data_IF_548682230596
#
_entry.id   IF_548682230596
#
_cell.length_a   1.000
_cell.length_b   1.000
_cell.length_c   1.000
_cell.angle_alpha   90.00
_cell.angle_beta   90.00
_cell.angle_gamma   90.00
#
_symmetry.space_group_name_H-M   'P 1'
#
loop_
_entity.id
_entity.type
_entity.pdbx_description
1 polymer ?
#
# COMPACT_ATOMS: atom_id res chain seq x y z
N UNK A 1 21.25 -10.94 48.73
CA UNK A 1 22.27 -9.85 47.81
C UNK A 1 22.20 -10.15 46.34
N UNK A 2 21.71 -9.50 45.19
CA UNK A 2 21.55 -10.16 44.26
C UNK A 2 22.87 -9.09 43.48
N UNK A 3 23.05 -10.01 42.35
CA UNK A 3 23.06 -9.70 41.32
C UNK A 3 23.60 -10.36 40.09
N UNK A 4 22.73 -11.23 39.11
CA UNK A 4 22.56 -11.48 37.42
C UNK A 4 22.83 -10.61 36.94
N UNK A 5 23.48 -10.52 35.86
CA UNK A 5 23.09 -9.70 34.60
C UNK A 5 23.17 -9.91 33.46
N UNK A 6 22.03 -10.52 32.77
CA UNK A 6 21.41 -10.85 31.66
C UNK A 6 21.38 -10.09 30.56
N UNK A 7 22.24 -10.59 29.10
CA UNK A 7 22.35 -9.92 28.51
C UNK A 7 21.23 -9.77 27.82
N UNK A 8 21.07 -8.54 27.19
CA UNK A 8 19.66 -8.17 26.20
C UNK A 8 20.23 -8.97 24.95
N UNK A 9 19.10 -9.07 24.13
CA UNK A 9 19.52 -9.94 22.77
C UNK A 9 19.25 -8.54 21.48
N UNK A 10 20.16 -8.98 20.30
CA UNK A 10 20.20 -7.97 19.12
C UNK A 10 18.86 -7.05 18.90
N UNK A 11 17.75 -7.80 18.98
CA UNK A 11 16.34 -7.63 18.06
C UNK A 11 15.83 -6.02 19.23
N UNK A 12 16.43 -5.70 20.05
CA UNK A 12 15.90 -4.70 20.94
C UNK A 12 16.44 -2.86 20.40
N UNK A 13 17.98 -3.34 19.60
CA UNK A 13 18.16 -2.14 19.33
C UNK A 13 17.51 -1.35 18.22
N UNK A 14 16.68 -1.69 17.65
CA UNK A 14 16.03 -1.63 16.27
C UNK A 14 15.15 -0.81 16.54
N UNK A 15 14.43 -0.41 17.58
CA UNK A 15 12.93 0.46 18.22
C UNK A 15 13.39 1.81 18.15
N UNK A 16 14.61 2.63 18.58
CA UNK A 16 14.47 3.26 18.43
C UNK A 16 15.19 4.54 17.80
N UNK A 17 15.81 4.56 16.63
CA UNK A 17 16.12 5.22 16.11
C UNK A 17 14.91 5.62 15.01
N UNK A 18 13.62 5.69 15.30
CA UNK A 18 12.72 6.05 14.16
C UNK A 18 12.10 7.38 14.95
N UNK A 19 12.80 8.06 16.31
CA UNK A 19 11.51 9.16 16.71
C UNK A 19 11.84 10.67 16.79
N UNK A 20 13.34 10.64 15.99
CA UNK A 20 13.76 12.28 15.48
C UNK A 20 13.57 12.26 14.07
N UNK A 21 12.68 12.59 13.43
CA UNK A 21 12.74 14.16 12.41
C UNK A 21 11.35 14.26 11.75
N UNK A 22 10.35 15.33 12.67
CA UNK A 22 9.43 15.93 12.22
C UNK A 22 9.87 17.24 12.37
N UNK A 23 9.83 18.19 11.02
CA UNK A 23 10.20 19.39 10.67
C UNK A 23 11.51 19.76 10.44
N UNK A 24 12.35 19.92 9.39
CA UNK A 24 12.63 20.78 8.82
C UNK A 24 12.93 20.38 7.18
N UNK A 25 12.39 21.22 6.38
CA UNK A 25 12.95 21.28 4.84
C UNK A 25 12.02 20.41 4.20
N UNK A 26 10.71 21.22 3.31
CA UNK A 26 10.13 20.69 2.24
C UNK A 26 11.07 20.87 1.27
N UNK A 27 11.50 19.36 0.57
CA UNK A 27 11.98 19.34 -0.41
C UNK A 27 10.90 19.21 -1.35
N UNK A 28 10.91 19.86 -2.37
CA UNK A 28 10.11 20.62 -3.46
C UNK A 28 10.51 19.16 -4.11
N UNK A 29 9.52 17.86 -3.69
CA UNK A 29 9.39 16.83 -4.84
C UNK A 29 8.89 17.23 -6.81
N UNK A 30 9.92 16.45 -7.30
CA UNK A 30 9.54 16.10 -8.86
C UNK A 30 8.20 16.85 -9.15
N UNK A 31 8.17 17.51 -9.93
CA UNK A 31 6.15 17.91 -10.48
C UNK A 31 5.53 16.38 -10.52
N UNK A 32 4.42 15.83 -9.99
CA UNK A 32 3.94 15.08 -10.42
C UNK A 32 3.33 14.85 -12.06
N UNK A 33 3.22 13.85 -13.06
CA UNK A 33 2.70 13.75 -14.45
C UNK A 33 1.57 12.90 -14.38
N UNK A 34 0.54 13.87 -15.04
CA UNK A 34 -1.18 13.48 -15.11
C UNK A 34 -1.03 12.79 -16.34
N UNK A 35 -1.21 11.14 -16.36
CA UNK A 35 -1.24 10.80 -17.67
C UNK A 35 -2.68 10.26 -18.35
N UNK A 36 -2.86 9.97 -20.16
CA UNK A 36 -4.06 10.15 -20.39
C UNK A 36 -5.22 9.01 -19.83
N UNK A 37 -4.40 8.29 -18.92
CA UNK A 37 -4.79 7.15 -18.24
C UNK A 37 -5.36 7.06 -16.88
N UNK A 38 -5.31 8.58 -16.45
CA UNK A 38 -5.73 8.95 -15.23
C UNK A 38 -4.71 8.97 -13.69
N UNK A 39 -3.72 7.92 -14.16
CA UNK A 39 -2.33 7.86 -13.46
C UNK A 39 -2.06 8.96 -12.81
N UNK A 40 -1.55 9.84 -11.76
CA UNK A 40 -0.75 10.66 -11.72
C UNK A 40 0.51 10.11 -11.04
N UNK A 41 1.61 10.31 -11.54
CA UNK A 41 2.89 9.71 -10.99
C UNK A 41 3.94 10.40 -10.76
N UNK A 42 4.22 10.54 -9.35
CA UNK A 42 5.30 11.13 -8.90
C UNK A 42 6.61 10.15 -8.98
N UNK A 43 7.64 10.76 -10.01
CA UNK A 43 9.40 9.63 -10.29
C UNK A 43 9.87 10.54 -9.71
N UNK A 44 11.07 9.70 -8.62
CA UNK A 44 11.98 10.37 -7.92
C UNK A 44 13.46 9.36 -8.66
N UNK A 45 13.87 9.88 -9.25
CA UNK A 45 15.49 9.97 -10.42
C UNK A 45 16.65 9.37 -9.31
N UNK A 46 17.09 7.81 -9.83
CA UNK A 46 18.47 7.75 -8.87
C UNK A 46 19.59 9.07 -8.11
N UNK A 47 19.68 10.04 -9.42
CA UNK A 47 20.28 11.23 -8.55
C UNK A 47 19.78 12.15 -7.98
N UNK A 48 18.62 12.07 -7.47
CA UNK A 48 17.78 12.37 -6.41
C UNK A 48 18.13 11.96 -5.13
N UNK A 49 17.72 10.74 -5.23
CA UNK A 49 17.50 9.63 -4.34
C UNK A 49 19.03 9.40 -3.73
N UNK A 50 19.76 9.30 -4.57
CA UNK A 50 21.16 9.42 -3.87
C UNK A 50 21.96 10.88 -3.14
N UNK A 51 21.56 11.93 -3.90
CA UNK A 51 21.69 13.74 -3.26
C UNK A 51 20.77 13.24 -1.88
N UNK A 52 19.92 12.78 -1.58
CA UNK A 52 18.63 12.58 -0.32
C UNK A 52 18.20 11.36 -0.46
N UNK A 53 19.05 10.47 0.38
CA UNK A 53 18.77 8.75 0.88
C UNK A 53 17.49 9.25 1.44
N UNK A 54 17.59 9.58 2.33
CA UNK A 54 15.45 9.29 2.86
C UNK A 54 14.41 9.65 2.01
N UNK A 55 14.61 9.89 0.56
CA UNK A 55 13.62 10.16 0.08
C UNK A 55 13.35 8.60 -0.80
N UNK A 56 14.07 7.21 -0.50
CA UNK A 56 13.58 6.48 -1.02
C UNK A 56 12.87 5.59 0.41
N UNK A 57 12.58 6.17 1.22
CA UNK A 57 12.94 5.33 2.60
C UNK A 57 12.65 4.14 2.70
N UNK A 58 13.90 3.22 1.97
CA UNK A 58 14.16 2.08 2.23
C UNK A 58 16.10 2.20 2.28
N UNK A 59 16.48 0.57 2.91
CA UNK A 59 17.76 0.44 3.10
C UNK A 59 17.99 -0.15 1.49
N UNK A 60 19.24 0.55 0.76
CA UNK A 60 20.02 0.21 0.08
C UNK A 60 21.02 -0.91 -0.46
N UNK A 61 21.44 -1.16 -0.68
CA UNK A 61 23.05 -2.24 -1.24
C UNK A 61 24.08 -1.60 -0.94
N UNK A 62 24.89 -1.36 0.15
CA UNK A 62 26.47 -0.96 0.06
C UNK A 62 27.59 -1.32 -0.93
N UNK A 63 27.08 -1.64 -1.90
CA UNK A 63 28.54 -2.16 -2.61
C UNK A 63 28.98 -1.26 -3.69
N UNK A 64 30.11 -1.35 -4.13
CA UNK A 64 30.94 -0.97 -4.62
C UNK A 64 30.70 -0.46 -6.28
N UNK A 65 29.47 -1.79 -6.43
CA UNK A 65 29.57 -2.54 -7.77
C UNK A 65 28.76 -1.03 -8.83
N UNK A 66 29.16 -1.29 -9.82
CA UNK A 66 28.54 0.21 -10.71
C UNK A 66 26.89 -0.55 -11.12
N UNK A 67 26.11 0.19 -10.86
CA UNK A 67 25.09 0.07 -11.00
C UNK A 67 24.36 0.92 -12.33
N UNK A 68 23.40 0.76 -13.07
CA UNK A 68 22.53 1.50 -13.89
C UNK A 68 21.54 1.79 -13.79
N UNK A 69 20.68 2.80 -13.44
CA UNK A 69 19.27 2.99 -13.44
C UNK A 69 18.36 3.06 -14.18
N UNK A 70 17.39 2.72 -13.80
CA UNK A 70 16.07 2.62 -14.97
C UNK A 70 16.20 4.20 -15.81
N UNK A 71 15.78 4.12 -16.85
CA UNK A 71 15.55 5.64 -17.79
C UNK A 71 14.32 5.87 -17.35
N UNK A 72 14.26 7.48 -17.18
CA UNK A 72 12.92 7.58 -16.29
C UNK A 72 11.80 8.51 -17.62
N UNK A 73 12.31 8.68 -18.84
CA UNK A 73 11.78 8.93 -20.09
C UNK A 73 11.36 7.13 -21.02
N UNK A 74 11.95 6.54 -20.59
CA UNK A 74 11.26 5.05 -21.03
C UNK A 74 9.78 4.39 -19.81
N UNK A 75 10.53 4.55 -18.46
CA UNK A 75 9.57 4.64 -16.96
C UNK A 75 8.23 5.15 -17.74
N UNK A 76 8.31 6.39 -17.96
CA UNK A 76 7.03 7.46 -18.33
C UNK A 76 6.25 7.35 -19.03
N UNK A 77 7.36 6.74 -20.49
CA UNK A 77 6.66 6.31 -21.67
C UNK A 77 5.69 4.91 -21.46
N UNK A 78 6.36 4.09 -20.78
CA UNK A 78 5.84 2.88 -20.51
C UNK A 78 4.49 2.98 -19.72
N UNK A 79 4.27 3.66 -18.66
CA UNK A 79 3.04 3.98 -17.76
C UNK A 79 1.99 4.48 -18.60
N UNK A 80 2.52 5.89 -19.62
CA UNK A 80 1.58 6.62 -20.01
C UNK A 80 1.08 5.70 -21.56
N UNK A 81 1.55 4.68 -21.95
CA UNK A 81 1.02 3.92 -22.89
C UNK A 81 0.34 2.54 -22.83
N UNK A 82 0.06 2.50 -21.00
CA UNK A 82 -1.20 1.59 -20.23
C UNK A 82 -2.28 2.37 -20.69
N UNK A 83 -3.17 1.43 -21.19
CA UNK A 83 -4.63 1.38 -21.76
C UNK A 83 -5.71 0.74 -21.47
N UNK A 84 -6.60 0.81 -21.56
CA UNK A 84 -7.77 0.36 -21.25
C UNK A 84 -8.67 0.53 -19.48
N UNK A 85 -8.07 1.80 -19.16
CA UNK A 85 -8.64 2.22 -18.12
C UNK A 85 -8.57 3.71 -18.02
N UNK A 86 -9.28 4.32 -17.01
CA UNK A 86 -8.98 5.84 -16.43
C UNK A 86 -9.65 6.05 -15.09
N UNK A 87 -8.34 5.82 -14.51
CA UNK A 87 -8.31 5.56 -12.88
C UNK A 87 -7.61 7.22 -12.39
N UNK A 88 -8.24 7.51 -10.64
CA UNK A 88 -7.45 8.46 -10.27
C UNK A 88 -7.15 7.89 -9.09
N UNK A 89 -5.72 7.48 -9.74
CA UNK A 89 -4.55 7.40 -8.82
C UNK A 89 -3.14 7.89 -8.75
N UNK A 90 -3.00 8.35 -7.16
CA UNK A 90 -1.14 8.74 -7.30
C UNK A 90 -0.41 7.55 -7.26
N UNK A 91 0.62 7.47 -8.19
CA UNK A 91 1.63 6.50 -8.09
C UNK A 91 3.09 6.71 -7.63
N UNK A 92 4.43 6.81 -6.66
CA UNK A 92 5.31 7.07 -6.39
C UNK A 92 5.61 6.08 -6.98
N UNK A 93 7.17 6.51 -7.81
CA UNK A 93 7.87 5.29 -8.85
C UNK A 93 9.48 5.83 -8.38
N UNK A 94 10.02 5.39 -7.89
CA UNK A 94 11.81 4.97 -7.30
C UNK A 94 12.48 4.57 -8.13
N UNK A 95 13.72 5.17 -9.06
CA UNK A 95 14.46 4.85 -10.02
C UNK A 95 15.43 4.72 -8.90
N UNK A 96 16.26 3.11 -8.63
CA UNK A 96 16.87 3.19 -7.41
C UNK A 96 18.10 2.99 -7.72
N UNK A 97 19.11 4.11 -7.40
CA UNK A 97 20.57 4.01 -7.31
C UNK A 97 21.28 2.76 -7.39
N UNK A 98 20.88 1.90 -6.84
CA UNK A 98 21.33 0.94 -5.96
C UNK A 98 19.53 -0.36 -5.47
N UNK A 99 20.38 -1.77 -5.93
CA UNK A 99 19.16 -2.62 -5.35
C UNK A 99 18.71 -2.64 -4.30
N UNK A 100 17.87 -2.57 -3.92
CA UNK A 100 17.14 -2.96 -2.28
C UNK A 100 17.96 -3.97 -1.37
N UNK A 101 18.55 -3.55 -0.09
CA UNK A 101 19.20 -4.76 0.57
C UNK A 101 18.28 -5.81 1.12
N UNK A 102 17.13 -5.68 1.60
CA UNK A 102 16.19 -7.16 1.06
C UNK A 102 15.64 -7.81 0.07
N UNK A 103 16.11 -7.13 -1.02
CA UNK A 103 15.51 -7.40 -2.33
C UNK A 103 16.52 -7.17 -3.40
N UNK A 104 16.95 -7.94 -3.80
CA UNK A 104 17.32 -7.48 -4.74
C UNK A 104 17.02 -7.49 -6.41
N UNK A 105 15.32 -7.09 -6.22
CA UNK A 105 15.28 -6.58 -7.25
C UNK A 105 14.21 -5.54 -7.42
N UNK A 106 13.03 -5.56 -8.39
CA UNK A 106 12.28 -4.72 -8.56
C UNK A 106 11.07 -5.03 -7.27
N UNK A 107 10.23 -4.58 -7.23
CA UNK A 107 9.11 -4.30 -6.28
C UNK A 107 8.09 -3.29 -5.98
N UNK A 108 7.03 -3.60 -6.17
CA UNK A 108 6.12 -2.59 -5.20
C UNK A 108 5.21 -2.37 -4.16
N UNK A 109 4.68 -1.03 -3.65
CA UNK A 109 4.02 -1.97 -2.10
C UNK A 109 3.32 -0.75 -2.02
N UNK A 110 1.91 -1.28 -2.10
CA UNK A 110 0.98 0.15 -1.93
C UNK A 110 0.88 0.67 -3.51
N UNK A 111 1.00 1.98 -3.44
CA UNK A 111 1.21 2.98 -4.13
C UNK A 111 2.54 3.25 -4.62
N UNK A 112 3.99 2.51 -4.10
CA UNK A 112 4.70 2.69 -4.61
C UNK A 112 5.32 1.73 -5.53
N UNK A 113 5.87 2.01 -6.09
CA UNK A 113 7.26 1.05 -7.35
C UNK A 113 8.50 1.45 -6.89
N UNK A 114 9.08 0.51 -6.65
CA UNK A 114 10.76 0.47 -6.21
C UNK A 114 11.60 -0.26 -7.67
N UNK A 115 12.12 0.53 -8.79
CA UNK A 115 13.29 -0.20 -9.72
C UNK A 115 14.48 -0.05 -9.33
N UNK A 116 14.88 -1.35 -9.46
CA UNK A 116 16.09 -1.69 -9.15
C UNK A 116 17.05 -1.51 -10.08
N UNK A 117 18.42 -1.10 -10.47
CA UNK A 117 18.93 -0.73 -11.58
C UNK A 117 19.52 -2.07 -11.80
N UNK A 118 19.94 -2.01 -12.69
CA UNK A 118 20.66 -3.42 -13.87
C UNK A 118 22.37 -3.32 -13.56
N UNK A 119 23.38 -4.19 -13.55
CA UNK A 119 24.56 -3.98 -13.81
C UNK A 119 25.06 -3.49 -15.11
N UNK A 120 23.87 -3.02 -16.23
CA UNK A 120 24.34 -2.52 -17.42
C UNK A 120 23.17 -1.80 -18.35
N UNK A 121 23.13 -1.31 -19.04
CA UNK A 121 21.68 -0.27 -19.81
C UNK A 121 20.72 -1.39 -20.06
N UNK A 122 19.40 -1.64 -19.70
CA UNK A 122 18.37 -2.46 -19.17
C UNK A 122 17.49 -1.53 -20.78
N UNK A 123 17.09 -2.67 -21.40
CA UNK A 123 16.81 -2.71 -22.79
C UNK A 123 15.02 -2.05 -22.67
N UNK A 124 14.87 -0.97 -23.42
CA UNK A 124 13.52 -0.35 -23.25
C UNK A 124 11.96 -1.18 -23.11
N UNK A 125 12.13 -2.23 -23.99
CA UNK A 125 11.04 -3.43 -23.82
C UNK A 125 11.35 -4.13 -22.34
N UNK A 126 12.55 -4.05 -21.61
CA UNK A 126 12.35 -4.74 -20.43
C UNK A 126 12.31 -3.84 -19.36
N UNK A 127 12.27 -2.40 -19.28
CA UNK A 127 11.63 -1.79 -18.37
C UNK A 127 10.31 -1.29 -18.21
N UNK A 128 9.90 -1.54 -19.70
CA UNK A 128 8.29 -1.58 -20.08
C UNK A 128 7.53 -2.79 -18.96
N UNK A 129 8.19 -3.60 -19.43
CA UNK A 129 7.79 -5.09 -19.31
C UNK A 129 7.17 -4.83 -17.48
N UNK A 130 9.02 -4.34 -16.91
CA UNK A 130 8.91 -4.81 -15.50
C UNK A 130 8.14 -3.68 -14.92
N UNK A 131 8.11 -2.04 -15.02
CA UNK A 131 7.49 -1.53 -14.66
C UNK A 131 6.12 -1.54 -14.67
N UNK A 132 5.30 -1.88 -15.79
CA UNK A 132 3.94 -2.44 -16.13
C UNK A 132 3.51 -3.73 -15.54
N UNK A 133 4.50 -4.52 -15.01
CA UNK A 133 4.15 -5.34 -14.26
C UNK A 133 4.08 -5.11 -12.49
N UNK A 134 5.00 -4.48 -11.98
CA UNK A 134 4.99 -3.85 -10.90
C UNK A 134 3.26 -2.54 -10.58
N UNK A 135 3.08 -2.21 -11.49
CA UNK A 135 1.96 -1.22 -11.56
C UNK A 135 0.37 -1.95 -11.64
N UNK A 136 0.98 -3.96 -12.45
CA UNK A 136 -0.24 -4.51 -11.75
C UNK A 136 -0.37 -4.69 -10.28
N UNK A 137 0.70 -4.53 -10.15
CA UNK A 137 0.38 -5.03 -8.64
C UNK A 137 -0.15 -3.61 -7.65
N UNK A 138 0.58 -2.27 -7.52
CA UNK A 138 -0.27 -1.57 -7.61
C UNK A 138 -1.86 -0.92 -7.56
N UNK A 139 -2.61 -1.41 -9.05
CA UNK A 139 -3.52 -1.73 -9.55
C UNK A 139 -4.95 -2.82 -8.65
N UNK A 140 -4.04 -4.00 -8.58
CA UNK A 140 -4.65 -4.93 -7.91
C UNK A 140 -4.39 -4.62 -5.72
N UNK A 141 -3.61 -3.88 -5.36
CA UNK A 141 -3.68 -3.52 -4.10
C UNK A 141 -4.60 -1.98 -4.13
N UNK A 142 -5.15 -1.01 -5.45
CA UNK A 142 -6.03 -0.27 -5.54
C UNK A 142 -7.43 -1.05 -5.31
N UNK A 143 -7.50 -1.55 -5.97
CA UNK A 143 -8.79 -2.01 -6.65
C UNK A 143 -9.27 -3.39 -6.36
N UNK A 144 -8.43 -4.36 -5.70
CA UNK A 144 -8.90 -5.95 -5.85
C UNK A 144 -8.63 -6.35 -3.99
N UNK A 145 -7.68 -6.03 -3.92
CA UNK A 145 -7.06 -6.11 -2.34
C UNK A 145 -8.38 -5.87 -0.87
N UNK A 146 -9.09 -5.14 -1.25
CA UNK A 146 -9.74 -5.00 -0.08
C UNK A 146 -11.56 -4.96 -0.36
N UNK A 147 -11.50 -6.30 -1.27
CA UNK A 147 -12.55 -6.97 -1.68
C UNK A 147 -12.61 -8.63 -1.88
N UNK A 148 -12.88 -9.43 -1.72
CA UNK A 148 -12.89 -10.95 -1.58
C UNK A 148 -13.56 -11.44 -2.68
N UNK A 149 -14.82 -10.32 -2.95
CA UNK A 149 -15.77 -10.63 -4.23
C UNK A 149 -15.13 -10.94 -5.57
N UNK A 150 -13.96 -9.63 -5.71
CA UNK A 150 -13.20 -9.20 -6.82
C UNK A 150 -11.91 -10.56 -6.70
N UNK A 151 -11.16 -10.94 -5.93
CA UNK A 151 -10.29 -12.18 -5.89
C UNK A 151 -11.17 -13.12 -6.33
N UNK A 152 -12.56 -13.72 -5.85
CA UNK A 152 -13.47 -15.26 -6.00
C UNK A 152 -13.73 -14.83 -7.33
N UNK A 153 -14.36 -13.88 -8.02
CA UNK A 153 -14.27 -13.57 -8.95
C UNK A 153 -13.31 -13.70 -9.84
N UNK A 154 -12.20 -13.07 -10.30
CA UNK A 154 -10.98 -13.23 -10.85
C UNK A 154 -10.12 -14.39 -10.60
N UNK A 155 -10.35 -15.53 -9.52
CA UNK A 155 -9.74 -17.09 -9.14
C UNK A 155 -10.73 -17.64 -10.42
N UNK A 156 -11.96 -17.51 -10.08
CA UNK A 156 -12.85 -18.25 -10.49
C UNK A 156 -13.00 -18.19 -11.98
N UNK A 157 -13.01 -16.98 -13.21
CA UNK A 157 -12.54 -16.61 -14.19
C UNK A 157 -11.33 -17.40 -14.92
N UNK A 158 -10.11 -17.09 -13.77
CA UNK A 158 -8.76 -17.78 -14.24
C UNK A 158 -8.69 -18.94 -13.82
N UNK A 159 -9.32 -20.12 -13.10
CA UNK A 159 -9.43 -21.43 -12.75
C UNK A 159 -8.55 -21.63 -11.95
N UNK A 160 -8.26 -21.05 -10.74
CA UNK A 160 -6.78 -20.66 -9.91
C UNK A 160 -7.83 -21.28 -8.45
N UNK A 161 -6.47 -21.86 -7.61
CA UNK A 161 -6.95 -22.57 -5.96
C UNK A 161 -6.49 -21.87 -5.31
N UNK A 162 -6.54 -21.45 -4.12
CA UNK A 162 -5.80 -20.93 -2.83
C UNK A 162 -4.84 -21.93 -2.82
N UNK A 163 -5.05 -23.84 -3.01
CA UNK A 163 -4.08 -24.82 -2.71
C UNK A 163 -3.08 -24.26 -3.63
N UNK A 164 -3.51 -24.04 -4.86
CA UNK A 164 -2.05 -24.27 -6.14
C UNK A 164 -1.54 -22.64 -6.04
N UNK A 165 -2.89 -21.92 -5.78
CA UNK A 165 -1.92 -20.45 -6.21
C UNK A 165 -2.15 -19.53 -5.00
N UNK A 166 -1.95 -19.93 -3.86
CA UNK A 166 -1.69 -19.04 -2.53
C UNK A 166 -0.30 -18.52 -2.67
N UNK A 167 0.20 -17.80 -1.07
CA UNK A 167 1.38 -16.87 -1.08
C UNK A 167 2.52 -17.90 -1.26
N UNK A 168 1.96 -18.96 -0.60
CA UNK A 168 3.40 -20.17 -0.31
C UNK A 168 3.70 -20.69 -2.11
N UNK A 169 2.45 -20.62 -3.04
CA UNK A 169 3.13 -21.61 -4.04
C UNK A 169 4.75 -20.69 -4.85
N UNK A 170 5.10 -21.66 -5.52
CA UNK A 170 6.04 -20.86 -6.89
C UNK A 170 5.74 -19.31 -7.27
N UNK A 171 6.86 -18.48 -7.57
CA UNK A 171 6.61 -17.07 -7.81
C UNK A 171 5.47 -16.78 -8.85
N UNK A 172 5.81 -17.77 -10.05
CA UNK A 172 4.91 -17.52 -11.57
C UNK A 172 3.45 -18.08 -11.37
N UNK A 173 3.39 -19.09 -9.95
CA UNK A 173 2.06 -20.03 -9.34
C UNK A 173 0.86 -19.08 -8.58
N UNK A 174 2.06 -17.75 -8.29
CA UNK A 174 0.99 -17.05 -6.87
C UNK A 174 -0.12 -16.38 -7.70
N UNK A 175 -1.47 -16.31 -7.47
CA UNK A 175 -1.99 -15.40 -8.07
C UNK A 175 -2.30 -13.92 -8.03
N UNK A 176 -1.24 -13.61 -6.92
CA UNK A 176 -1.09 -12.06 -6.82
C UNK A 176 -0.30 -12.01 -8.11
N UNK A 177 0.61 -12.59 -8.71
CA UNK A 177 2.46 -12.66 -9.68
C UNK A 177 1.69 -12.45 -10.78
N UNK A 178 0.31 -13.49 -10.95
CA UNK A 178 -0.57 -13.96 -12.20
C UNK A 178 -1.52 -12.72 -12.57
N UNK A 179 -2.09 -12.09 -11.39
CA UNK A 179 -3.29 -10.81 -11.64
C UNK A 179 -2.21 -9.51 -12.14
N UNK A 180 -1.06 -9.57 -11.80
CA UNK A 180 -0.05 -8.63 -11.92
C UNK A 180 0.76 -8.71 -13.81
N UNK A 181 0.90 -9.66 -14.11
CA UNK A 181 1.12 -10.20 -15.16
C UNK A 181 -0.32 -10.00 -16.47
N UNK A 182 -1.39 -10.47 -15.80
CA UNK A 182 -2.71 -10.58 -16.54
C UNK A 182 -2.59 -8.33 -16.93
N UNK A 183 -2.72 -7.74 -16.06
CA UNK A 183 -2.40 -6.39 -16.14
C UNK A 183 -1.69 -5.87 -16.63
N UNK A 184 -0.31 -6.37 -16.99
CA UNK A 184 0.70 -5.95 -18.22
C UNK A 184 0.21 -6.41 -19.17
N UNK A 185 -0.11 -7.81 -18.92
CA UNK A 185 -0.42 -8.43 -20.86
C UNK A 185 -1.40 -7.48 -21.31
N UNK A 186 -2.69 -7.80 -20.61
CA UNK A 186 -3.87 -6.70 -21.05
C UNK A 186 -4.20 -5.35 -21.36
N UNK A 187 -3.13 -4.92 -20.16
CA UNK A 187 -3.22 -3.06 -20.70
C UNK A 187 -1.99 -2.60 -20.00
N UNK A 188 -0.75 -3.28 -20.75
CA UNK A 188 0.30 -2.47 -20.63
C UNK A 188 0.18 -2.55 -22.73
N UNK A 189 1.62 -1.11 -22.29
CA UNK A 189 1.66 -0.57 -24.09
C UNK A 189 2.53 -2.01 -25.09
N UNK A 190 3.04 -2.27 -26.24
CA UNK A 190 3.26 -2.43 -27.15
C UNK A 190 5.23 -3.04 -26.63
N UNK A 191 5.68 -1.89 -26.22
CA UNK A 191 7.47 -2.75 -25.20
C UNK A 191 6.41 -3.40 -24.32
N UNK A 192 6.14 -3.49 -23.02
CA UNK A 192 5.64 -4.36 -22.19
C UNK A 192 5.00 -5.56 -22.23
N UNK A 193 4.46 -5.83 -23.80
CA UNK A 193 3.60 -6.75 -23.92
C UNK A 193 4.44 -7.91 -25.25
N UNK A 194 6.05 -7.14 -25.83
CA UNK A 194 6.28 -7.62 -27.07
C UNK A 194 6.80 -9.05 -27.05
N UNK A 195 7.01 -9.51 -25.73
CA UNK A 195 7.07 -11.17 -25.48
C UNK A 195 6.27 -12.03 -26.18
N UNK A 196 4.99 -11.62 -25.95
CA UNK A 196 3.63 -12.15 -26.31
C UNK A 196 3.21 -13.60 -25.04
N UNK A 197 4.27 -13.29 -24.55
CA UNK A 197 3.93 -14.59 -23.30
C UNK A 197 3.98 -14.17 -21.77
N UNK A 198 3.20 -15.08 -20.48
CA UNK A 198 3.88 -14.80 -19.40
C UNK A 198 4.01 -15.30 -18.75
N UNK A 199 4.90 -15.07 -17.29
CA UNK A 199 5.34 -15.97 -16.46
C UNK A 199 5.13 -17.64 -16.32
N UNK A 200 3.92 -17.67 -16.16
CA UNK A 200 3.26 -18.85 -16.07
C UNK A 200 3.00 -19.75 -17.44
N UNK A 201 3.44 -20.21 -18.01
CA UNK A 201 3.56 -20.91 -19.69
C UNK A 201 2.31 -21.99 -19.21
N UNK A 202 1.96 -22.32 -18.25
CA UNK A 202 0.78 -23.61 -18.00
C UNK A 202 -0.42 -22.64 -17.93
N UNK A 203 -0.31 -21.89 -17.92
CA UNK A 203 -1.84 -20.96 -18.04
C UNK A 203 -2.34 -20.32 -19.40
N UNK A 204 -3.31 -20.28 -19.70
CA UNK A 204 -3.97 -19.93 -21.23
C UNK A 204 -3.31 -17.94 -21.09
N UNK A 205 -3.07 -17.20 -22.20
CA UNK A 205 -3.02 -16.28 -22.44
C UNK A 205 -4.06 -15.20 -21.84
N UNK A 206 -3.39 -13.99 -21.32
CA UNK A 206 -4.74 -13.29 -20.57
C UNK A 206 -5.51 -12.62 -21.50
N UNK A 207 -5.47 -12.75 -23.17
CA UNK A 207 -5.97 -12.12 -24.16
C UNK A 207 -7.14 -13.05 -24.30
N UNK A 208 -6.57 -14.47 -24.27
CA UNK A 208 -7.71 -15.83 -24.74
C UNK A 208 -8.48 -16.02 -23.78
N UNK A 209 -8.61 -15.53 -22.27
CA UNK A 209 -9.63 -16.12 -21.43
C UNK A 209 -11.00 -15.08 -21.72
N UNK A 210 -12.07 -15.61 -21.44
CA UNK A 210 -13.49 -15.15 -22.55
C UNK A 210 -13.70 -14.27 -21.02
N UNK A 211 -14.12 -12.95 -21.05
CA UNK A 211 -14.47 -11.83 -20.26
C UNK A 211 -13.58 -11.45 -19.18
N UNK A 212 -11.80 -11.87 -19.25
CA UNK A 212 -10.89 -11.50 -18.55
C UNK A 212 -10.55 -10.24 -18.54
N UNK A 213 -10.70 -9.60 -19.27
CA UNK A 213 -10.67 -7.76 -19.60
C UNK A 213 -11.51 -7.32 -19.31
N UNK A 214 -12.85 -7.96 -19.11
CA UNK A 214 -14.05 -6.80 -19.20
C UNK A 214 -14.05 -7.01 -17.73
N UNK A 215 -13.52 -8.30 -17.02
CA UNK A 215 -14.11 -7.84 -15.33
C UNK A 215 -12.96 -7.14 -14.27
N UNK A 216 -11.28 -7.12 -15.34
CA UNK A 216 -10.58 -6.43 -14.66
C UNK A 216 -10.30 -4.69 -14.92
N UNK A 217 -11.51 -4.59 -16.21
CA UNK A 217 -11.55 -3.40 -16.58
C UNK A 217 -12.68 -2.55 -15.81
N UNK A 218 -13.62 -3.72 -15.71
CA UNK A 218 -14.75 -2.95 -14.66
C UNK A 218 -14.57 -3.16 -13.36
N UNK A 219 -13.25 -3.66 -12.75
CA UNK A 219 -12.63 -3.46 -11.08
C UNK A 219 -12.26 -2.08 -11.02
N UNK A 220 -11.60 -1.27 -12.06
CA UNK A 220 -10.70 -0.39 -12.41
C UNK A 220 -11.90 0.80 -12.75
N UNK A 221 -12.63 0.35 -13.01
CA UNK A 221 -13.72 1.52 -13.64
C UNK A 221 -14.48 1.67 -12.60
N UNK A 222 -14.65 1.00 -11.66
CA UNK A 222 -15.33 1.65 -10.20
C UNK A 222 -14.34 2.40 -9.37
N UNK A 223 -14.80 3.16 -8.77
CA UNK A 223 -14.05 3.45 -7.70
C UNK A 223 -12.98 2.65 -6.97
N UNK A 224 -11.45 3.02 -6.56
CA UNK A 224 -10.94 1.93 -5.76
C UNK A 224 -11.76 1.54 -4.85
N UNK A 225 -12.22 0.30 -4.60
CA UNK A 225 -12.78 -0.22 -3.90
C UNK A 225 -12.22 -0.49 -2.21
N UNK A 226 -12.43 1.19 -2.00
CA UNK A 226 -12.61 1.05 -0.56
C UNK A 226 -13.76 0.85 0.29
N UNK A 227 -14.23 -0.16 -0.34
CA UNK A 227 -15.12 -1.16 0.54
C UNK A 227 -14.48 -1.09 1.59
N UNK A 228 -14.77 0.27 2.24
CA UNK A 228 -14.35 -0.10 3.70
C UNK A 228 -14.90 -0.84 4.67
N UNK A 229 -14.37 -1.95 5.03
CA UNK A 229 -14.62 -3.28 5.43
C UNK A 229 -15.16 -2.88 7.26
N UNK A 230 -16.72 -2.70 7.35
CA UNK A 230 -17.36 -2.54 8.36
C UNK A 230 -17.50 -3.22 9.55
N UNK A 231 -16.05 -3.15 10.39
CA UNK A 231 -16.04 -3.68 11.49
C UNK A 231 -16.70 -3.08 12.84
N UNK A 232 -17.21 -4.00 13.67
CA UNK A 232 -17.70 -3.48 15.07
C UNK A 232 -16.51 -3.39 16.05
N UNK A 233 -16.35 -1.76 16.26
CA UNK A 233 -15.63 -1.48 18.15
C UNK A 233 -16.35 -1.59 18.83
N UNK A 234 -15.38 -1.61 20.23
CA UNK A 234 -15.94 -2.05 20.87
C UNK A 234 -15.50 -0.41 22.23
N UNK A 235 -16.12 0.69 22.32
CA UNK A 235 -15.97 1.09 23.35
C UNK A 235 -15.97 0.82 24.88
N UNK A 236 -15.35 0.39 26.11
CA UNK A 236 -14.58 0.44 26.92
C UNK A 236 -14.12 0.98 28.21
N UNK A 237 -14.32 1.22 29.08
CA UNK A 237 -15.84 1.26 29.66
C UNK A 237 -16.45 2.23 28.38
N UNK A 238 -18.07 1.91 28.85
CA UNK A 238 -19.02 2.85 28.25
C UNK A 238 -20.27 2.78 28.77
N UNK A 239 -21.04 3.76 29.94
CA UNK A 239 -20.29 4.76 29.78
C UNK A 239 -19.15 4.63 30.77
N UNK A 240 -18.24 6.16 30.35
CA UNK A 240 -17.01 6.39 30.65
C UNK A 240 -16.75 7.75 31.87
N UNK A 241 -16.08 7.66 32.43
CA UNK A 241 -15.63 8.88 33.06
C UNK A 241 -14.14 9.14 33.52
N UNK A 242 -13.61 10.16 32.45
CA UNK A 242 -13.92 10.54 30.96
C UNK A 242 -13.06 9.75 30.42
N UNK A 243 -12.45 8.57 30.66
CA UNK A 243 -11.63 7.81 29.90
C UNK A 243 -11.78 6.84 29.40
N UNK A 244 -12.02 6.40 28.09
CA UNK A 244 -12.12 5.21 27.43
C UNK A 244 -11.34 4.61 26.48
N UNK A 245 -11.26 3.48 26.09
CA UNK A 245 -10.86 2.58 24.68
C UNK A 245 -11.71 2.19 23.91
N UNK A 246 -11.63 2.85 22.78
CA UNK A 246 -12.06 1.93 21.12
C UNK A 246 -11.14 1.11 21.09
N UNK A 247 -11.86 -0.32 21.09
CA UNK A 247 -10.95 -1.16 20.49
C UNK A 247 -11.75 -1.89 19.58
N UNK A 248 -10.55 -2.33 18.38
CA UNK A 248 -11.27 -2.91 17.18
C UNK A 248 -10.03 -4.12 16.98
N UNK A 249 -10.81 -5.57 16.75
CA UNK A 249 -10.41 -6.30 16.12
C UNK A 249 -9.83 -6.39 14.56
N UNK A 250 -8.61 -6.75 13.87
CA UNK A 250 -8.42 -6.57 12.37
C UNK A 250 -8.26 -7.89 12.25
N UNK A 251 -8.67 -8.10 10.78
CA UNK A 251 -8.07 -9.18 10.26
C UNK A 251 -6.94 -9.10 10.06
N UNK A 252 -6.58 -10.41 10.05
CA UNK A 252 -4.48 -11.11 9.72
C UNK A 252 -4.55 -10.17 8.44
N UNK A 253 -2.91 -8.95 8.69
CA UNK A 253 -2.79 -8.98 7.25
C UNK A 253 -3.14 -7.21 7.29
N UNK A 254 -4.27 -6.69 8.06
CA UNK A 254 -4.81 -5.36 7.86
C UNK A 254 -3.45 -4.40 7.81
N UNK A 255 -2.84 -3.78 7.09
CA UNK A 255 -1.54 -2.99 7.63
C UNK A 255 -2.16 -1.37 6.96
N UNK A 256 -1.78 -0.67 7.89
CA UNK A 256 -1.79 0.77 7.64
C UNK A 256 -2.33 2.08 8.93
N UNK A 257 -2.95 3.14 8.47
CA UNK A 257 -2.78 4.48 9.34
C UNK A 257 -4.08 4.05 10.48
N UNK A 258 -3.92 4.33 11.58
CA UNK A 258 -4.91 4.04 12.33
C UNK A 258 -5.51 5.45 12.70
N UNK A 259 -6.79 6.05 12.87
CA UNK A 259 -7.07 7.42 13.34
C UNK A 259 -8.73 7.55 14.18
N UNK A 260 -9.21 7.70 15.19
CA UNK A 260 -10.11 8.08 15.77
C UNK A 260 -10.05 9.16 15.85
N UNK A 261 -11.66 9.45 15.24
CA UNK A 261 -12.11 10.80 14.85
C UNK A 261 -13.67 10.61 16.10
N UNK A 262 -13.55 11.51 16.89
CA UNK A 262 -14.94 11.53 17.61
C UNK A 262 -15.69 13.02 17.42
N UNK A 263 -17.03 12.77 18.09
CA UNK A 263 -17.96 13.72 17.26
C UNK A 263 -19.32 14.04 18.08
N UNK A 264 -19.63 15.27 18.52
CA UNK A 264 -20.22 15.71 19.59
C UNK A 264 -22.00 15.02 18.59
N UNK A 265 -22.85 15.46 19.49
CA UNK A 265 -24.52 15.05 18.84
C UNK A 265 -25.14 15.89 17.97
N UNK A 266 -24.26 16.80 17.31
CA UNK A 266 -25.11 17.69 16.23
C UNK A 266 -23.97 17.28 15.05
N UNK A 267 -23.00 16.28 15.36
CA UNK A 267 -22.10 15.66 13.65
C UNK A 267 -20.82 16.89 14.08
N UNK A 268 -20.50 17.42 14.96
CA UNK A 268 -19.40 18.31 14.94
C UNK A 268 -18.44 17.96 15.07
N UNK A 269 -17.04 17.43 14.82
CA UNK A 269 -15.55 16.48 15.26
C UNK A 269 -15.54 17.62 16.35
N UNK A 270 -15.33 16.65 18.13
CA UNK A 270 -14.37 17.52 18.73
C UNK A 270 -12.66 16.94 19.07
N UNK A 271 -12.80 16.32 18.70
CA UNK A 271 -11.11 15.04 18.58
C UNK A 271 -11.12 14.83 17.42
N UNK A 272 -9.54 14.56 16.96
CA UNK A 272 -9.09 13.27 16.26
C UNK A 272 -7.78 13.19 17.17
N UNK A 273 -7.60 11.69 17.33
CA UNK A 273 -6.61 10.83 18.16
C UNK A 273 -5.67 9.78 16.58
N UNK A 274 -4.54 9.96 16.67
CA UNK A 274 -3.44 9.61 15.49
C UNK A 274 -2.97 8.14 16.62
N UNK A 275 -3.91 7.09 16.08
CA UNK A 275 -3.18 5.77 16.70
C UNK A 275 -1.73 5.41 16.28
N UNK A 276 -1.12 5.89 15.34
CA UNK A 276 -0.22 5.15 14.87
C UNK A 276 -0.16 4.29 13.85
N UNK A 277 0.43 3.84 12.83
CA UNK A 277 0.53 2.87 12.16
C UNK A 277 0.41 0.94 12.87
N UNK A 278 -0.22 -0.21 12.03
CA UNK A 278 -0.02 -0.87 12.34
C UNK A 278 -0.05 -2.13 11.30
N UNK A 279 0.15 -3.75 11.99
CA UNK A 279 0.69 -4.18 10.96
C UNK A 279 -0.72 -6.00 11.61
N UNK A 280 -1.81 -5.77 11.49
CA UNK A 280 -2.75 -6.42 11.91
C UNK A 280 -3.13 -6.45 13.55
N UNK A 281 -3.70 -7.24 13.77
CA UNK A 281 -4.31 -7.48 14.81
C UNK A 281 -5.27 -6.82 15.79
N UNK A 282 -5.67 -6.45 17.03
CA UNK A 282 -6.28 -6.10 17.91
C UNK A 282 -5.54 -4.21 18.27
N UNK A 283 -6.72 -3.36 17.27
CA UNK A 283 -6.42 -1.87 17.66
C UNK A 283 -6.94 -1.16 18.69
N UNK A 284 -6.46 -0.53 19.73
CA UNK A 284 -6.72 -0.05 21.09
C UNK A 284 -6.25 1.81 21.01
N UNK A 285 -7.39 2.66 20.74
CA UNK A 285 -7.27 4.00 20.48
C UNK A 285 -7.55 4.48 22.34
N UNK A 286 -7.45 5.28 23.20
CA UNK A 286 -7.50 5.72 24.53
C UNK A 286 -8.13 7.11 23.74
N UNK A 287 -9.89 7.71 24.26
CA UNK A 287 -10.13 8.86 24.55
C UNK A 287 -10.37 9.43 25.89
N UNK A 288 -9.52 10.41 26.12
CA UNK A 288 -9.50 10.86 27.45
C UNK A 288 -10.91 11.98 27.69
N UNK A 289 -11.92 12.26 27.09
CA UNK A 289 -12.87 12.90 26.85
C UNK A 289 -12.44 14.18 26.67
N UNK A 290 -11.37 14.81 25.88
CA UNK A 290 -11.37 16.41 25.68
C UNK A 290 -11.25 16.36 24.67
N UNK A 291 -11.41 17.79 23.84
CA UNK A 291 -11.78 17.85 22.55
C UNK A 291 -10.16 18.05 21.66
N UNK A 292 -9.57 18.98 20.79
CA UNK A 292 -8.51 19.16 19.74
C UNK A 292 -7.74 20.21 20.54
N UNK A 293 -8.73 21.15 21.70
CA UNK A 293 -7.67 21.79 22.29
C UNK A 293 -7.25 21.75 23.55
N UNK A 294 -7.74 20.20 23.67
CA UNK A 294 -7.08 19.64 25.38
C UNK A 294 -8.44 19.89 26.53
N UNK A 295 -8.98 20.90 25.84
CA UNK A 295 -10.43 20.99 27.31
C UNK A 295 -11.54 19.80 26.93
N UNK A 296 -11.75 19.85 28.40
CA UNK A 296 -12.72 18.21 28.72
C UNK A 296 -14.51 18.64 28.20
N UNK A 297 -14.97 17.96 27.45
CA UNK A 297 -16.13 18.06 26.46
C UNK A 297 -17.81 17.63 27.74
N UNK A 298 -18.77 18.33 27.45
CA UNK A 298 -19.90 17.85 28.06
C UNK A 298 -20.22 16.58 28.62
N UNK A 299 -20.51 15.97 29.35
CA UNK A 299 -21.60 15.01 29.56
C UNK A 299 -22.47 14.62 28.38
N UNK A 300 -22.69 13.62 27.96
CA UNK A 300 -23.34 13.44 26.59
C UNK A 300 -23.26 12.15 25.79
N UNK A 301 -24.02 12.39 24.87
CA UNK A 301 -23.54 11.03 23.97
C UNK A 301 -22.42 11.78 22.80
N UNK A 302 -21.36 10.73 21.97
CA UNK A 302 -20.79 10.96 21.18
C UNK A 302 -20.69 9.93 20.66
N UNK A 303 -20.21 10.43 18.99
CA UNK A 303 -20.18 9.42 17.70
C UNK A 303 -18.85 8.89 17.96
N UNK A 304 -18.57 7.98 17.35
CA UNK A 304 -16.94 7.93 17.00
C UNK A 304 -16.70 7.26 15.47
N UNK A 305 -15.64 7.63 14.64
CA UNK A 305 -15.14 6.51 13.63
C UNK A 305 -13.98 6.58 13.88
N UNK A 306 -13.43 5.42 13.64
CA UNK A 306 -12.16 4.72 14.29
C UNK A 306 -12.12 3.96 12.61
N UNK A 307 -10.51 4.41 12.12
CA UNK A 307 -10.26 3.47 10.46
C UNK A 307 -9.04 3.58 11.21
N UNK A 308 -8.72 2.06 10.23
CA UNK A 308 -7.35 1.61 10.46
C UNK A 308 -7.14 0.60 9.54
N UNK A 309 -6.05 1.39 8.20
CA UNK A 309 -6.05 0.87 6.96
C UNK A 309 -7.19 1.12 5.85
N UNK A 310 -7.90 0.03 5.73
CA UNK A 310 -8.83 -0.55 4.75
C UNK A 310 -10.06 -0.89 5.59
N UNK A 311 -10.14 -0.93 7.29
CA UNK A 311 -11.28 -1.32 7.83
C UNK A 311 -11.22 0.21 8.58
N UNK A 312 -13.01 0.33 8.82
CA UNK A 312 -13.36 0.71 9.74
C UNK A 312 -14.55 0.99 10.38
N UNK A 313 -14.67 1.17 11.53
CA UNK A 313 -15.48 0.78 12.41
C UNK A 313 -16.12 1.79 13.03
N UNK A 314 -17.24 2.23 13.48
CA UNK A 314 -18.20 3.07 13.59
C UNK A 314 -19.22 2.65 14.84
N UNK A 315 -19.30 3.83 15.90
CA UNK A 315 -19.65 3.43 17.04
C UNK A 315 -20.37 4.80 18.05
N UNK A 316 -20.90 4.34 18.86
CA UNK A 316 -21.01 5.74 19.97
C UNK A 316 -20.86 4.99 21.50
N UNK A 317 -20.42 6.28 22.07
CA UNK A 317 -20.52 6.21 23.65
C UNK A 317 -20.95 7.38 24.53
N UNK A 318 -20.86 7.20 25.31
CA UNK A 318 -21.87 7.60 26.93
C UNK A 318 -20.53 8.42 27.33
N UNK A 319 -20.17 9.65 27.68
CA UNK A 319 -19.34 10.16 28.67
C UNK A 319 -20.17 10.94 29.92
N UNK A 320 -19.75 10.54 31.37
CA UNK A 320 -20.03 11.10 32.45
C UNK A 320 -19.57 11.59 33.13
N UNK A 321 -19.29 13.33 33.60
CA UNK A 321 -18.80 13.39 34.06
C UNK A 321 -19.46 14.49 35.61
#
# INVERSE_FOLDING_TARGET
MMTFAKKLSPTLAILVLAILLMSAGGVQGSESVTMANGLRVHLYGAAEIAAQPSLCGIPLSATDARYVPYDEDQVLAALEAMRGFDVTLDVDVYLLPAPPAAVASSYASGNNIYLAPGTGTIAASTQAYIVTHEMGHVLTWAFMDNSSSRWSAYMELRGLSNEDNGPSAAHANRAREIVAEDFRHLFGGDLATSTGSIENRALELPDQVDGLMDLLSGFLAERPAAEVMRHAAKAFPNPCNPRTTISLELPSGTVGQVRLDVFDARGHRVRSIDGGRIQGGNVMVDWNGNDDRGTGVASGRYLYVLRAGTVQAQGSLTLVR
#
